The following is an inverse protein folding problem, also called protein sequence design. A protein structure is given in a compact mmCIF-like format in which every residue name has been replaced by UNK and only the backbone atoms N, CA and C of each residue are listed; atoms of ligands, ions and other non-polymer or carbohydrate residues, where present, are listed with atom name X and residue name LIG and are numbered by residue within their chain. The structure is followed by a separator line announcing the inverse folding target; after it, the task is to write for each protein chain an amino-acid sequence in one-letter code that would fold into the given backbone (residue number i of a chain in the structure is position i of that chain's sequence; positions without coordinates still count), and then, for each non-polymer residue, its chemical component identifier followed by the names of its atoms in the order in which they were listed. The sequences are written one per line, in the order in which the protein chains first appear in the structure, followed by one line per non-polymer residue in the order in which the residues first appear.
data_IF_658873145126
#
_entry.id   IF_658873145126
#
_cell.length_a   1.000
_cell.length_b   1.000
_cell.length_c   1.000
_cell.angle_alpha   90.00
_cell.angle_beta   90.00
_cell.angle_gamma   90.00
#
_symmetry.space_group_name_H-M   'P 1'
#
loop_
_entity.id
_entity.type
_entity.pdbx_description
1 polymer ?
#
# COMPACT_ATOMS: atom_id res chain seq x y z
N UNK A 1 63.88 -7.62 24.06
CA UNK A 1 64.55 -7.17 25.97
C UNK A 1 63.73 -6.85 26.92
N UNK A 2 63.87 -7.18 28.44
CA UNK A 2 63.35 -6.46 29.81
C UNK A 2 63.62 -4.92 29.47
N UNK A 3 62.17 -4.25 30.27
CA UNK A 3 62.38 -2.62 30.49
C UNK A 3 62.69 -2.43 32.07
N UNK A 4 63.83 -2.00 31.91
CA UNK A 4 64.41 -1.60 32.97
C UNK A 4 63.61 -1.02 34.70
N UNK A 5 63.16 -1.35 35.78
CA UNK A 5 62.03 -0.59 36.03
C UNK A 5 62.57 0.86 36.81
N UNK A 6 61.73 1.66 36.41
CA UNK A 6 61.74 3.32 36.76
C UNK A 6 62.30 3.18 38.20
N UNK A 7 63.00 4.33 38.83
CA UNK A 7 63.26 4.39 40.18
C UNK A 7 61.78 4.92 41.17
N UNK A 8 61.44 4.80 42.21
CA UNK A 8 60.67 5.13 42.98
C UNK A 8 60.56 7.20 42.46
N UNK A 9 59.16 7.01 42.18
CA UNK A 9 58.54 8.78 41.72
C UNK A 9 59.18 9.62 43.06
N UNK A 10 59.11 10.63 42.94
CA UNK A 10 59.49 11.84 44.02
C UNK A 10 57.87 11.94 44.62
N UNK A 11 57.75 12.12 45.64
CA UNK A 11 56.23 12.29 46.30
C UNK A 11 56.47 14.11 47.43
N UNK A 12 55.70 14.63 46.95
CA UNK A 12 55.69 15.65 48.13
C UNK A 12 55.42 15.17 49.72
N UNK A 13 54.97 14.29 49.81
CA UNK A 13 54.45 13.38 51.40
C UNK A 13 56.11 13.17 52.11
N UNK A 14 56.87 12.99 51.31
CA UNK A 14 58.49 12.77 51.71
C UNK A 14 59.49 13.23 50.98
N UNK A 15 59.21 15.15 51.92
CA UNK A 15 60.05 16.03 51.61
C UNK A 15 61.85 15.93 51.63
N UNK A 16 62.07 15.14 52.33
CA UNK A 16 63.29 14.85 52.68
C UNK A 16 64.02 14.61 51.49
N UNK A 17 63.50 13.19 50.85
CA UNK A 17 64.11 12.60 49.67
C UNK A 17 63.41 13.15 48.62
N UNK A 18 62.57 14.22 48.16
CA UNK A 18 62.06 14.59 47.14
C UNK A 18 63.05 15.01 45.80
N UNK A 19 64.15 16.00 45.86
CA UNK A 19 64.86 16.17 44.84
C UNK A 19 65.94 14.95 44.81
N UNK A 20 66.28 13.76 45.49
CA UNK A 20 67.27 12.83 44.98
C UNK A 20 66.46 12.02 43.92
N UNK A 21 64.95 11.64 44.66
CA UNK A 21 64.14 10.77 43.98
C UNK A 21 63.26 11.15 42.29
N UNK A 22 63.55 13.07 42.38
CA UNK A 22 63.20 13.33 41.19
C UNK A 22 64.68 13.11 40.20
N UNK A 23 65.89 13.98 41.00
CA UNK A 23 66.52 13.27 39.91
C UNK A 23 67.09 12.22 39.28
N UNK A 24 66.65 11.07 40.35
CA UNK A 24 67.09 9.97 40.08
C UNK A 24 66.25 9.04 39.02
N UNK A 25 64.71 9.22 39.16
CA UNK A 25 63.83 9.15 38.35
C UNK A 25 63.35 10.20 36.67
N UNK A 26 63.85 11.05 36.98
CA UNK A 26 64.65 12.02 35.73
C UNK A 26 65.22 11.31 35.15
N UNK A 27 66.56 10.91 35.51
CA UNK A 27 67.60 10.62 34.84
C UNK A 27 67.92 9.08 34.37
N UNK A 28 66.37 8.52 34.50
CA UNK A 28 66.42 7.15 34.25
C UNK A 28 65.29 7.09 33.16
N UNK A 29 64.84 8.36 32.75
CA UNK A 29 63.86 8.16 31.34
C UNK A 29 64.04 8.22 30.49
N UNK A 30 65.59 8.96 29.90
CA UNK A 30 66.47 8.87 28.53
C UNK A 30 66.85 7.19 28.42
N UNK A 31 67.42 6.26 29.38
CA UNK A 31 67.27 4.95 29.76
C UNK A 31 66.22 4.35 29.00
N UNK A 32 65.14 4.50 29.81
CA UNK A 32 63.57 3.40 29.55
C UNK A 32 62.97 4.43 28.08
N UNK A 33 63.07 5.38 27.60
CA UNK A 33 63.11 5.80 25.75
C UNK A 33 63.92 5.19 25.40
N UNK A 34 64.97 4.80 25.11
CA UNK A 34 66.23 3.90 24.40
C UNK A 34 65.68 2.93 24.54
N UNK A 35 65.43 1.96 25.60
CA UNK A 35 64.48 0.43 25.85
C UNK A 35 63.37 0.50 25.02
N UNK A 36 62.57 1.34 25.20
CA UNK A 36 60.71 1.27 24.51
C UNK A 36 61.00 1.37 22.82
N UNK A 37 61.92 2.09 22.60
CA UNK A 37 62.23 2.46 21.16
C UNK A 37 62.96 0.91 20.67
N UNK A 38 63.52 0.34 21.58
CA UNK A 38 64.56 -0.65 21.36
C UNK A 38 62.99 -1.97 21.39
N UNK A 39 62.29 -2.06 22.12
CA UNK A 39 61.30 -2.90 22.33
C UNK A 39 60.52 -3.01 20.69
N UNK A 40 60.04 -1.65 20.46
CA UNK A 40 59.11 -1.31 19.72
C UNK A 40 59.55 -2.29 18.08
N UNK A 41 61.50 -1.12 17.69
CA UNK A 41 61.71 -2.20 16.94
C UNK A 41 61.98 -3.67 16.99
N UNK A 42 62.33 -4.58 17.78
CA UNK A 42 61.76 -5.78 18.17
C UNK A 42 60.63 -6.32 17.84
N UNK A 43 59.36 -5.80 18.24
CA UNK A 43 58.21 -6.38 17.98
C UNK A 43 58.04 -5.82 16.33
N UNK A 44 58.95 -5.12 15.71
CA UNK A 44 58.40 -4.78 14.67
C UNK A 44 59.16 -5.98 13.65
N UNK A 45 59.91 -6.30 13.87
CA UNK A 45 60.71 -7.22 13.76
C UNK A 45 59.96 -8.75 13.64
N UNK A 46 59.28 -8.92 14.70
CA UNK A 46 59.12 -9.95 14.92
C UNK A 46 57.72 -10.36 14.32
N UNK A 47 56.80 -8.84 13.80
CA UNK A 47 56.06 -9.03 13.18
C UNK A 47 56.00 -9.27 11.58
N UNK A 48 57.15 -8.62 10.75
CA UNK A 48 58.62 -9.37 9.45
C UNK A 48 58.23 -10.53 9.41
N UNK A 49 59.13 -11.12 10.47
CA UNK A 49 59.67 -12.38 10.14
C UNK A 49 58.59 -13.82 10.78
N UNK A 50 57.35 -13.01 11.56
CA UNK A 50 55.90 -14.24 11.26
C UNK A 50 55.48 -13.91 9.64
N UNK A 51 55.25 -12.73 9.03
CA UNK A 51 54.64 -12.72 7.78
C UNK A 51 55.59 -13.60 6.62
N UNK A 52 57.26 -13.29 7.26
CA UNK A 52 57.95 -14.18 6.18
C UNK A 52 58.16 -15.76 6.47
N UNK A 53 58.09 -15.75 7.71
CA UNK A 53 58.08 -17.03 7.77
C UNK A 53 56.05 -18.11 7.13
N UNK A 54 55.44 -17.43 7.36
CA UNK A 54 54.07 -17.53 6.54
C UNK A 54 53.87 -18.13 5.60
N UNK A 55 55.28 -16.87 4.46
CA UNK A 55 55.30 -16.92 3.23
C UNK A 55 55.93 -18.14 2.72
N UNK A 56 56.78 -18.69 3.55
CA UNK A 56 57.88 -19.40 2.74
C UNK A 56 57.43 -20.94 3.47
N UNK A 57 56.40 -21.02 4.49
CA UNK A 57 55.86 -22.47 4.25
C UNK A 57 54.62 -22.94 3.30
N UNK A 58 54.15 -22.48 2.48
CA UNK A 58 53.29 -22.34 1.19
C UNK A 58 54.34 -22.78 0.16
N UNK A 59 55.86 -22.58 -0.13
CA UNK A 59 56.79 -22.47 -0.85
C UNK A 59 57.73 -23.24 -0.50
N UNK A 60 57.93 -24.16 0.25
CA UNK A 60 58.53 -25.05 0.97
C UNK A 60 58.73 -26.13 0.19
N UNK A 61 60.51 -26.89 -0.14
CA UNK A 61 60.56 -27.54 -1.30
C UNK A 61 59.81 -29.10 -0.95
N UNK A 62 59.46 -29.34 -0.06
CA UNK A 62 58.44 -30.38 0.34
C UNK A 62 56.73 -30.54 0.24
N UNK A 63 56.15 -29.13 -0.45
CA UNK A 63 54.49 -28.58 -0.39
C UNK A 63 54.17 -28.80 -2.11
N UNK A 64 55.32 -28.53 -2.79
CA UNK A 64 55.44 -28.65 -4.49
C UNK A 64 55.98 -29.52 -4.94
N UNK A 65 56.14 -30.04 -5.98
CA UNK A 65 56.57 -31.10 -6.83
C UNK A 65 56.50 -31.14 -8.37
N UNK A 66 57.25 -31.49 -9.10
CA UNK A 66 56.91 -31.61 -10.56
C UNK A 66 57.00 -33.63 -10.80
N UNK A 67 55.97 -33.95 -12.33
CA UNK A 67 56.11 -34.94 -12.83
C UNK A 67 56.40 -34.93 -14.03
N UNK A 68 56.58 -36.33 -14.52
CA UNK A 68 56.71 -36.51 -15.97
C UNK A 68 56.24 -37.66 -16.54
N UNK A 69 54.82 -37.53 -15.51
CA UNK A 69 53.85 -39.02 -16.02
C UNK A 69 52.89 -37.98 -16.89
N UNK A 70 52.64 -38.81 -17.97
CA UNK A 70 52.25 -38.24 -19.64
C UNK A 70 50.41 -38.70 -18.97
N UNK A 71 49.90 -37.90 -18.66
CA UNK A 71 48.56 -37.80 -18.82
C UNK A 71 47.41 -37.19 -19.66
N UNK A 72 46.30 -37.53 -19.69
CA UNK A 72 45.24 -36.97 -20.43
C UNK A 72 44.52 -35.97 -19.55
N UNK A 73 44.43 -34.59 -19.48
CA UNK A 73 43.73 -34.12 -18.90
C UNK A 73 42.38 -34.31 -19.14
N UNK A 74 41.74 -34.83 -17.67
CA UNK A 74 40.35 -35.38 -17.26
C UNK A 74 39.90 -35.84 -15.77
N UNK A 75 38.87 -35.62 -15.69
CA UNK A 75 37.97 -35.74 -14.36
C UNK A 75 38.37 -37.30 -13.99
N UNK A 76 37.83 -37.97 -12.54
CA UNK A 76 38.27 -38.92 -12.31
C UNK A 76 39.34 -39.15 -11.38
N UNK A 77 40.10 -40.52 -11.32
CA UNK A 77 40.96 -40.85 -10.48
C UNK A 77 42.28 -40.82 -11.47
N UNK A 78 43.58 -39.94 -11.07
CA UNK A 78 44.53 -39.56 -11.94
C UNK A 78 46.06 -40.45 -11.21
N UNK A 79 46.49 -41.00 -11.42
CA UNK A 79 48.18 -41.70 -11.33
C UNK A 79 49.54 -41.37 -11.85
N UNK A 80 50.89 -40.68 -10.81
CA UNK A 80 51.18 -40.16 -11.24
C UNK A 80 52.39 -40.34 -10.86
N UNK A 81 53.71 -40.19 -10.90
CA UNK A 81 55.01 -40.38 -9.64
C UNK A 81 55.48 -38.54 -9.90
N UNK A 82 55.49 -38.36 -8.39
CA UNK A 82 56.10 -37.22 -8.35
C UNK A 82 57.57 -37.35 -7.71
N UNK A 83 58.21 -36.15 -7.61
CA UNK A 83 59.62 -36.56 -6.79
C UNK A 83 59.74 -37.46 -4.97
N UNK A 84 60.60 -38.29 -5.13
CA UNK A 84 60.91 -38.60 -3.99
C UNK A 84 60.64 -37.72 -2.62
N UNK A 85 60.42 -37.66 -1.34
CA UNK A 85 60.37 -36.90 -0.18
C UNK A 85 59.85 -35.79 0.01
N UNK A 86 58.22 -35.68 -0.55
CA UNK A 86 57.58 -34.63 -0.57
C UNK A 86 56.78 -34.98 0.41
N UNK A 87 56.20 -33.79 1.18
CA UNK A 87 55.48 -33.58 2.33
C UNK A 87 54.22 -33.56 2.26
N UNK A 88 53.67 -33.74 1.10
CA UNK A 88 52.14 -34.77 0.55
C UNK A 88 51.45 -35.54 1.61
N UNK A 89 49.87 -35.41 1.87
CA UNK A 89 49.13 -36.00 3.02
C UNK A 89 48.00 -36.70 2.34
N UNK A 90 47.62 -37.79 2.11
CA UNK A 90 46.08 -38.44 1.92
C UNK A 90 45.22 -37.64 2.21
N UNK A 91 43.89 -36.51 1.61
CA UNK A 91 43.01 -35.90 1.74
C UNK A 91 43.38 -34.44 1.82
N UNK A 92 44.86 -34.16 1.48
CA UNK A 92 45.07 -32.92 0.69
C UNK A 92 44.44 -32.66 -0.86
N UNK A 93 43.90 -31.29 -1.06
CA UNK A 93 43.76 -30.81 -2.11
C UNK A 93 44.90 -29.98 -3.06
N UNK A 94 45.30 -30.51 -4.31
CA UNK A 94 46.17 -29.99 -5.28
C UNK A 94 45.71 -29.98 -6.23
N UNK A 95 46.25 -28.98 -7.04
CA UNK A 95 46.60 -28.42 -8.56
C UNK A 95 47.94 -29.25 -9.27
N UNK A 96 47.49 -29.80 -10.38
CA UNK A 96 48.25 -30.46 -10.99
C UNK A 96 48.35 -29.44 -12.43
N UNK A 97 49.31 -28.48 -12.64
CA UNK A 97 49.29 -27.63 -13.67
C UNK A 97 50.52 -28.41 -14.59
N UNK A 98 49.89 -28.03 -15.95
CA UNK A 98 51.02 -27.76 -16.89
C UNK A 98 51.99 -26.95 -16.96
N UNK A 99 53.53 -27.62 -16.35
CA UNK A 99 54.76 -26.89 -16.27
C UNK A 99 54.84 -25.59 -17.26
N UNK A 100 54.05 -25.83 -18.54
CA UNK A 100 54.45 -25.16 -19.78
C UNK A 100 53.29 -24.42 -20.55
N UNK A 101 52.63 -24.68 -19.96
CA UNK A 101 50.47 -23.97 -20.33
C UNK A 101 50.54 -24.20 -18.87
N UNK A 102 50.11 -22.69 -17.98
CA UNK A 102 49.64 -22.80 -16.91
C UNK A 102 48.17 -22.56 -16.72
N UNK A 103 47.60 -22.71 -18.32
CA UNK A 103 46.26 -22.69 -18.49
C UNK A 103 45.30 -23.61 -18.67
N UNK A 104 46.34 -25.20 -18.38
CA UNK A 104 45.93 -26.57 -18.85
C UNK A 104 46.44 -27.27 -17.14
N UNK A 105 45.09 -27.08 -16.66
CA UNK A 105 45.09 -28.31 -14.73
C UNK A 105 44.27 -28.95 -14.51
N UNK A 106 44.69 -29.66 -13.23
CA UNK A 106 43.43 -30.49 -13.34
C UNK A 106 43.62 -30.51 -11.82
N UNK A 107 42.31 -30.30 -11.06
CA UNK A 107 42.50 -29.91 -9.35
C UNK A 107 41.75 -31.05 -8.91
N UNK A 108 42.04 -31.44 -7.29
CA UNK A 108 41.90 -32.82 -7.05
C UNK A 108 42.12 -32.69 -5.51
N UNK A 109 41.94 -33.91 -4.58
CA UNK A 109 41.66 -34.55 -3.50
C UNK A 109 43.13 -35.61 -3.61
N UNK A 110 44.00 -35.51 -2.98
CA UNK A 110 45.02 -36.93 -2.97
C UNK A 110 44.36 -37.91 -1.94
N UNK A 111 44.26 -39.08 -3.31
CA UNK A 111 43.76 -40.22 -2.71
C UNK A 111 44.76 -41.51 -2.23
N UNK A 112 46.03 -41.63 -2.72
CA UNK A 112 46.67 -42.24 -2.12
C UNK A 112 48.32 -41.45 -2.53
N UNK A 113 49.11 -41.53 -1.75
CA UNK A 113 50.80 -41.40 -1.66
C UNK A 113 51.86 -41.89 -1.01
N UNK A 114 53.02 -42.20 -1.50
CA UNK A 114 53.80 -43.27 -0.77
C UNK A 114 55.17 -42.01 -0.80
N UNK A 115 55.97 -41.85 -0.11
CA UNK A 115 56.71 -40.79 -0.15
C UNK A 115 58.28 -41.01 -0.21
N UNK A 116 58.11 -42.42 -0.33
CA UNK A 116 59.36 -43.18 -0.61
C UNK A 116 59.47 -43.55 -2.34
N UNK A 117 58.64 -43.39 -3.03
CA UNK A 117 58.33 -43.95 -4.57
C UNK A 117 57.91 -42.56 -5.18
N UNK A 118 57.42 -41.73 -4.47
CA UNK A 118 56.76 -40.57 -5.36
C UNK A 118 54.98 -40.84 -5.98
N UNK A 119 54.87 -42.12 -5.57
CA UNK A 119 53.13 -42.45 -6.08
C UNK A 119 52.09 -41.83 -5.85
N UNK A 120 51.90 -41.27 -6.47
CA UNK A 120 50.72 -39.70 -5.76
C UNK A 120 49.47 -40.50 -7.51
N UNK A 121 48.32 -40.51 -6.38
CA UNK A 121 46.69 -40.28 -6.50
C UNK A 121 46.06 -39.75 -6.07
N UNK A 122 45.43 -38.88 -7.45
CA UNK A 122 44.54 -37.25 -7.01
C UNK A 122 43.29 -38.00 -7.96
N UNK A 123 42.07 -37.47 -7.04
CA UNK A 123 40.95 -37.40 -7.41
C UNK A 123 40.46 -36.45 -8.17
N UNK A 124 40.40 -36.19 -9.24
CA UNK A 124 40.38 -34.64 -9.92
C UNK A 124 39.03 -34.17 -9.85
N UNK A 125 38.47 -33.21 -9.86
CA UNK A 125 37.12 -32.83 -9.75
C UNK A 125 36.67 -31.93 -10.66
N UNK A 126 37.90 -31.04 -11.23
CA UNK A 126 37.81 -29.65 -11.79
C UNK A 126 39.36 -29.82 -12.70
N UNK A 127 38.97 -29.53 -14.09
CA UNK A 127 39.76 -29.23 -15.27
C UNK A 127 39.63 -27.79 -16.13
N UNK A 128 41.19 -27.36 -16.05
CA UNK A 128 40.90 -26.80 -17.70
C UNK A 128 41.84 -26.73 -18.52
N UNK A 129 41.39 -26.64 -19.62
CA UNK A 129 41.86 -26.94 -20.91
C UNK A 129 41.45 -28.46 -21.27
N UNK A 130 42.21 -28.75 -22.45
CA UNK A 130 42.56 -30.42 -22.62
C UNK A 130 44.31 -30.70 -23.76
N UNK A 131 43.84 -32.46 -24.23
CA UNK A 131 45.36 -32.90 -24.03
C UNK A 131 46.07 -33.61 -23.36
N UNK A 132 47.08 -34.39 -24.05
CA UNK A 132 47.82 -35.15 -22.64
C UNK A 132 49.06 -34.65 -22.49
N UNK A 133 49.88 -34.71 -21.44
CA UNK A 133 50.76 -33.66 -21.15
C UNK A 133 51.58 -34.50 -20.21
N UNK A 134 52.97 -34.25 -20.27
CA UNK A 134 54.42 -34.94 -19.58
C UNK A 134 54.93 -34.14 -18.73
N UNK A 135 54.49 -32.89 -18.62
CA UNK A 135 55.69 -32.14 -17.85
C UNK A 135 54.41 -31.01 -16.73
N UNK A 136 54.58 -31.36 -15.76
CA UNK A 136 53.52 -31.04 -14.28
C UNK A 136 53.81 -30.90 -13.52
N UNK A 137 53.53 -29.43 -12.79
CA UNK A 137 53.52 -29.06 -11.85
C UNK A 137 52.58 -29.37 -10.62
N UNK A 138 52.81 -29.88 -9.73
CA UNK A 138 52.03 -30.11 -8.49
C UNK A 138 52.04 -29.50 -7.48
N UNK A 139 50.95 -28.86 -6.63
CA UNK A 139 51.05 -28.08 -5.76
C UNK A 139 49.72 -27.96 -4.77
N UNK A 140 50.00 -27.85 -3.24
CA UNK A 140 48.73 -27.93 -2.57
C UNK A 140 47.54 -26.33 -2.87
N UNK A 141 46.16 -26.54 -2.45
CA UNK A 141 45.30 -26.08 -2.89
C UNK A 141 44.37 -26.29 -1.55
N UNK A 142 43.66 -25.25 -2.05
CA UNK A 142 42.00 -25.30 -1.09
C UNK A 142 40.95 -26.07 -2.04
N UNK A 143 40.36 -27.15 -0.84
CA UNK A 143 39.38 -27.34 -1.41
C UNK A 143 38.43 -26.97 -2.69
N UNK A 144 38.22 -28.19 -3.38
CA UNK A 144 37.45 -27.53 -4.47
C UNK A 144 36.17 -27.16 -3.69
N UNK A 145 35.63 -25.67 -4.75
CA UNK A 145 34.21 -25.51 -4.52
C UNK A 145 33.42 -25.59 -5.77
N UNK A 146 32.48 -26.44 -5.83
CA UNK A 146 31.84 -26.98 -6.97
C UNK A 146 31.97 -25.48 -7.93
N UNK A 147 31.73 -26.02 -9.07
CA UNK A 147 31.85 -25.19 -10.29
C UNK A 147 30.05 -23.70 -10.39
N UNK A 148 29.78 -24.04 -9.63
CA UNK A 148 28.12 -23.16 -9.39
C UNK A 148 28.27 -22.60 -7.51
N UNK A 149 29.44 -22.32 -7.08
CA UNK A 149 29.76 -21.96 -5.76
C UNK A 149 29.47 -20.36 -5.83
N UNK A 150 28.61 -20.25 -5.02
CA UNK A 150 28.44 -17.99 -5.38
C UNK A 150 29.71 -17.52 -3.93
N UNK A 151 30.57 -17.22 -4.39
CA UNK A 151 31.49 -16.93 -3.36
C UNK A 151 31.63 -15.79 -3.18
N UNK A 152 31.06 -15.16 -1.75
CA UNK A 152 30.45 -14.13 -1.16
C UNK A 152 32.05 -12.61 -0.83
N UNK A 153 31.49 -11.82 -1.30
CA UNK A 153 32.10 -10.39 -0.34
C UNK A 153 31.01 -9.50 -0.84
N UNK A 154 29.84 -9.28 -1.17
CA UNK A 154 28.93 -8.31 -1.36
C UNK A 154 27.94 -8.16 -2.41
N UNK A 155 27.30 -7.72 -3.25
CA UNK A 155 26.61 -7.33 -4.24
C UNK A 155 26.62 -7.91 -5.58
N UNK A 156 25.76 -8.94 -5.81
CA UNK A 156 25.85 -9.25 -7.41
C UNK A 156 24.98 -8.76 -8.40
N UNK A 157 25.91 -7.50 -8.80
CA UNK A 157 25.63 -6.80 -10.13
C UNK A 157 24.99 -7.69 -11.41
N UNK A 158 24.14 -8.31 -12.08
CA UNK A 158 24.08 -9.63 -12.86
C UNK A 158 25.09 -10.16 -13.72
N UNK A 159 25.52 -11.22 -12.88
CA UNK A 159 26.62 -12.31 -13.12
C UNK A 159 26.05 -12.97 -14.63
N UNK A 160 26.74 -12.61 -15.27
CA UNK A 160 26.46 -13.18 -16.69
C UNK A 160 26.42 -14.46 -16.57
N UNK A 161 27.01 -15.94 -15.33
CA UNK A 161 27.39 -17.16 -15.56
C UNK A 161 26.06 -17.90 -14.50
N UNK A 162 25.11 -16.62 -13.99
CA UNK A 162 23.76 -16.92 -13.84
C UNK A 162 22.83 -16.85 -14.58
N UNK A 163 22.68 -18.12 -15.46
CA UNK A 163 21.68 -18.20 -17.23
C UNK A 163 20.56 -18.58 -16.47
N UNK A 164 20.27 -19.28 -15.50
CA UNK A 164 18.80 -19.56 -15.12
C UNK A 164 18.86 -19.86 -13.62
N UNK A 165 17.61 -19.34 -12.94
CA UNK A 165 17.50 -20.04 -11.38
C UNK A 165 16.07 -20.11 -11.23
N UNK A 166 15.86 -21.90 -10.75
CA UNK A 166 15.00 -22.31 -10.16
C UNK A 166 13.99 -21.42 -9.25
N UNK A 167 12.50 -21.09 -9.40
CA UNK A 167 12.23 -19.97 -8.89
C UNK A 167 11.65 -20.75 -7.47
N UNK A 168 11.93 -21.64 -7.35
CA UNK A 168 11.57 -22.49 -5.82
C UNK A 168 13.23 -22.53 -4.79
N UNK A 169 14.13 -22.13 -5.48
CA UNK A 169 15.68 -21.58 -5.07
C UNK A 169 15.33 -20.12 -4.28
N UNK A 170 14.72 -19.32 -4.74
CA UNK A 170 14.02 -17.84 -4.28
C UNK A 170 13.11 -17.87 -2.94
N UNK A 171 14.28 -18.52 -1.85
CA UNK A 171 13.36 -18.12 -0.45
C UNK A 171 13.21 -16.76 -0.11
N UNK A 172 12.17 -16.16 0.30
CA UNK A 172 12.28 -15.13 0.75
C UNK A 172 11.36 -14.37 -0.20
N UNK A 173 11.22 -12.76 0.44
CA UNK A 173 9.99 -11.93 -0.37
C UNK A 173 11.37 -11.19 -1.66
N UNK A 174 10.94 -11.21 -2.65
CA UNK A 174 11.77 -10.28 -4.00
C UNK A 174 11.27 -8.91 -3.83
N UNK A 175 11.84 -7.96 -3.52
CA UNK A 175 11.44 -6.70 -3.17
C UNK A 175 10.89 -6.46 -4.98
N UNK A 176 10.10 -5.52 -4.71
CA UNK A 176 9.25 -4.71 -6.00
C UNK A 176 9.68 -3.38 -6.78
N UNK A 177 11.30 -3.05 -6.11
CA UNK A 177 12.08 -2.54 -6.73
C UNK A 177 12.67 -2.74 -8.27
N UNK A 178 12.22 -1.97 -9.48
CA UNK A 178 11.41 -2.61 -10.89
C UNK A 178 10.56 -4.20 -11.04
N UNK A 179 10.33 -4.47 -9.70
CA UNK A 179 8.76 -5.10 -10.12
C UNK A 179 8.66 -6.71 -9.93
N UNK A 180 10.56 -6.85 -9.30
CA UNK A 180 10.44 -8.37 -9.62
C UNK A 180 10.17 -8.98 -11.56
N UNK A 181 9.39 -8.13 -12.14
CA UNK A 181 9.26 -8.08 -13.50
C UNK A 181 10.32 -7.91 -14.69
N UNK A 182 11.12 -7.25 -14.51
CA UNK A 182 12.14 -6.79 -14.97
C UNK A 182 11.57 -5.52 -16.37
N UNK A 183 10.50 -5.25 -15.63
CA UNK A 183 9.87 -4.23 -16.88
C UNK A 183 10.17 -2.68 -16.51
N UNK A 184 10.40 -1.55 -17.34
CA UNK A 184 10.98 -0.55 -17.23
C UNK A 184 9.05 0.38 -17.41
N UNK A 185 8.22 -0.20 -17.65
CA UNK A 185 6.76 0.71 -17.69
C UNK A 185 5.62 -0.35 -17.22
N UNK A 186 4.88 0.23 -16.72
CA UNK A 186 3.79 -0.05 -16.14
C UNK A 186 2.79 -1.45 -17.17
N UNK A 187 2.66 -1.28 -18.92
CA UNK A 187 1.75 -2.37 -19.75
C UNK A 187 2.96 -3.59 -19.28
N UNK A 188 4.71 -3.31 -19.38
CA UNK A 188 5.24 -4.47 -19.45
C UNK A 188 5.34 -5.43 -18.10
N UNK A 189 5.15 -4.38 -17.20
CA UNK A 189 4.88 -4.86 -15.95
C UNK A 189 3.63 -5.87 -15.44
N UNK A 190 2.40 -5.72 -16.30
CA UNK A 190 1.31 -6.31 -16.03
C UNK A 190 1.64 -7.45 -16.82
N UNK A 191 2.11 -7.60 -18.02
CA UNK A 191 2.40 -8.51 -19.34
C UNK A 191 3.21 -9.63 -18.22
N UNK A 192 4.20 -9.23 -17.73
CA UNK A 192 5.40 -10.07 -16.70
C UNK A 192 4.37 -10.88 -15.68
N UNK A 193 3.82 -10.19 -15.02
CA UNK A 193 2.63 -10.84 -13.91
C UNK A 193 1.41 -11.42 -14.86
N UNK A 194 1.43 -11.89 -16.21
CA UNK A 194 0.06 -12.64 -16.45
C UNK A 194 -1.13 -11.52 -16.47
N UNK A 195 -1.13 -10.72 -16.27
CA UNK A 195 -2.25 -9.54 -15.41
C UNK A 195 -2.81 -9.11 -17.19
N UNK A 196 -4.49 -9.25 -17.40
CA UNK A 196 -5.03 -9.20 -18.52
C UNK A 196 -5.86 -7.74 -18.07
N UNK A 197 -6.25 -6.42 -19.17
CA UNK A 197 -7.03 -5.69 -18.14
C UNK A 197 -8.39 -5.85 -19.10
N UNK A 198 -9.58 -5.88 -18.18
CA UNK A 198 -11.02 -6.46 -18.46
C UNK A 198 -10.96 -8.00 -17.32
N UNK A 199 -9.98 -8.60 -17.39
CA UNK A 199 -10.00 -9.86 -16.74
C UNK A 199 -9.70 -9.69 -15.37
N UNK A 200 -8.09 -9.78 -15.29
CA UNK A 200 -7.41 -9.22 -13.83
C UNK A 200 -7.64 -7.88 -13.18
N UNK A 201 -7.87 -7.01 -14.15
CA UNK A 201 -7.13 -5.52 -13.33
C UNK A 201 -8.69 -4.86 -14.21
N UNK A 202 -9.19 -4.35 -13.36
CA UNK A 202 -10.08 -2.96 -13.97
C UNK A 202 -9.87 -2.05 -15.08
N UNK A 203 -10.09 -1.76 -16.82
CA UNK A 203 -9.82 -0.80 -17.71
C UNK A 203 -10.46 0.47 -16.71
N UNK A 204 -9.21 1.16 -16.54
CA UNK A 204 -9.33 2.96 -16.45
C UNK A 204 -10.67 3.59 -17.34
N UNK A 205 -11.68 3.86 -16.44
CA UNK A 205 -12.46 4.52 -16.66
C UNK A 205 -13.14 5.54 -15.66
N UNK A 206 -13.29 6.51 -16.22
CA UNK A 206 -13.90 8.36 -15.80
C UNK A 206 -14.88 8.26 -15.42
N UNK A 207 -15.87 7.27 -15.70
CA UNK A 207 -17.05 7.09 -15.16
C UNK A 207 -16.90 6.66 -13.79
N UNK A 208 -16.41 5.35 -13.55
CA UNK A 208 -16.16 4.53 -12.86
C UNK A 208 -15.57 5.14 -11.31
N UNK A 209 -14.81 5.99 -11.89
CA UNK A 209 -13.53 6.80 -11.05
C UNK A 209 -14.44 8.25 -10.51
N UNK A 210 -15.53 8.49 -10.93
CA UNK A 210 -16.23 9.59 -10.55
C UNK A 210 -17.89 8.94 -9.57
N UNK A 211 -18.16 7.64 -9.74
CA UNK A 211 -18.90 6.66 -9.22
C UNK A 211 -18.29 6.47 -8.07
N UNK A 212 -17.35 5.91 -7.77
CA UNK A 212 -16.40 5.73 -6.85
C UNK A 212 -16.21 6.88 -5.76
N UNK A 213 -16.20 7.77 -5.81
CA UNK A 213 -16.35 9.40 -5.23
C UNK A 213 -17.54 9.36 -4.20
N UNK A 214 -19.22 8.88 -4.99
CA UNK A 214 -20.13 9.69 -4.45
C UNK A 214 -20.27 8.49 -3.20
N UNK A 215 -20.82 8.67 -2.20
CA UNK A 215 -21.70 8.06 -1.52
C UNK A 215 -22.98 6.99 -2.13
N UNK A 216 -23.04 5.36 -1.75
CA UNK A 216 -23.71 5.20 -2.50
C UNK A 216 -24.75 5.22 -1.92
N UNK A 217 -26.25 5.67 -2.40
CA UNK A 217 -27.43 5.80 -1.98
C UNK A 217 -28.29 4.16 -1.56
N UNK A 218 -28.48 4.59 -0.52
CA UNK A 218 -29.40 2.96 0.10
C UNK A 218 -30.19 2.28 -1.40
N UNK A 219 -29.71 1.23 -2.22
CA UNK A 219 -30.04 0.30 -3.17
C UNK A 219 -29.65 1.01 -4.03
N UNK A 220 -29.82 0.38 -5.62
CA UNK A 220 -30.01 0.36 -6.64
C UNK A 220 -29.60 1.97 -7.31
N UNK A 221 -28.53 2.44 -8.04
CA UNK A 221 -28.75 3.45 -8.77
C UNK A 221 -29.50 3.60 -9.95
N UNK A 222 -30.02 4.85 -9.89
CA UNK A 222 -31.66 4.85 -11.06
C UNK A 222 -30.19 5.54 -12.25
N UNK A 223 -30.23 4.31 -13.23
CA UNK A 223 -29.48 5.00 -14.72
C UNK A 223 -30.46 5.62 -15.74
N UNK A 224 -29.98 6.22 -16.61
CA UNK A 224 -30.61 6.87 -18.07
C UNK A 224 -30.61 6.22 -18.87
N UNK A 225 -30.29 5.02 -19.56
CA UNK A 225 -30.45 4.20 -20.43
C UNK A 225 -31.39 2.69 -20.93
N UNK A 226 -31.80 2.81 -19.45
CA UNK A 226 -32.74 1.40 -19.48
C UNK A 226 -33.74 1.78 -18.60
N UNK A 227 -35.05 1.15 -18.81
CA UNK A 227 -36.38 0.83 -18.56
C UNK A 227 -35.63 0.38 -16.71
N UNK A 228 -36.01 1.38 -15.75
CA UNK A 228 -36.08 1.12 -14.47
C UNK A 228 -37.46 1.13 -13.48
N UNK A 229 -37.80 0.23 -13.09
CA UNK A 229 -38.92 0.56 -12.14
C UNK A 229 -38.63 0.34 -10.56
N UNK A 230 -38.78 2.00 -9.81
CA UNK A 230 -38.54 2.34 -8.75
C UNK A 230 -39.88 2.39 -7.84
N UNK A 231 -39.27 0.79 -7.04
CA UNK A 231 -40.38 0.03 -6.14
C UNK A 231 -40.22 0.90 -4.26
N UNK A 232 -41.22 1.05 -3.27
CA UNK A 232 -40.77 1.68 -2.40
C UNK A 232 -39.84 2.97 -2.36
N UNK A 233 -39.38 3.14 -2.72
CA UNK A 233 -38.54 5.15 -3.33
C UNK A 233 -39.18 6.58 -2.60
N UNK A 234 -38.86 6.99 -1.27
CA UNK A 234 -39.54 8.57 -1.61
C UNK A 234 -38.64 9.75 -2.15
N UNK A 235 -39.38 9.88 -3.32
CA UNK A 235 -39.15 11.10 -3.78
C UNK A 235 -39.57 12.32 -2.91
N UNK A 236 -38.37 12.88 -1.89
CA UNK A 236 -38.19 13.74 -1.17
C UNK A 236 -37.96 15.36 -1.99
N UNK A 237 -38.50 16.17 -1.93
CA UNK A 237 -37.86 18.09 -2.25
C UNK A 237 -38.21 18.14 -3.65
N UNK A 238 -39.19 17.47 -4.44
CA UNK A 238 -39.25 17.80 -5.88
C UNK A 238 -40.12 19.35 -5.60
N UNK A 239 -38.77 20.18 -6.73
CA UNK A 239 -39.14 21.27 -6.55
C UNK A 239 -40.09 22.12 -7.97
N UNK A 240 -41.09 22.77 -7.78
CA UNK A 240 -42.11 23.47 -8.36
C UNK A 240 -41.66 23.20 -10.19
N UNK A 241 -40.70 22.70 -10.43
CA UNK A 241 -40.31 22.87 -12.06
C UNK A 241 -39.80 21.82 -12.17
N UNK A 242 -39.61 20.75 -11.46
CA UNK A 242 -39.65 19.22 -11.14
C UNK A 242 -40.21 18.66 -12.77
N UNK A 243 -40.18 17.76 -13.51
CA UNK A 243 -40.82 17.14 -14.48
C UNK A 243 -40.49 16.06 -14.61
N UNK A 244 -41.70 14.99 -15.33
CA UNK A 244 -42.00 13.75 -15.80
C UNK A 244 -41.63 14.20 -17.25
N UNK A 245 -40.95 12.91 -17.94
CA UNK A 245 -41.16 12.96 -19.53
C UNK A 245 -42.85 11.46 -19.97
N UNK A 246 -43.19 12.03 -20.91
CA UNK A 246 -44.24 10.80 -21.30
C UNK A 246 -43.14 9.94 -22.09
N UNK A 247 -44.20 9.02 -22.98
CA UNK A 247 -43.01 7.91 -23.75
C UNK A 247 -43.15 8.60 -25.02
N UNK A 248 -43.07 9.83 -25.73
CA UNK A 248 -42.97 10.22 -26.41
C UNK A 248 -41.58 11.49 -26.36
N UNK A 249 -41.20 11.72 -25.09
CA UNK A 249 -40.36 13.17 -24.40
C UNK A 249 -41.06 14.32 -24.08
N UNK A 250 -41.83 14.33 -24.23
CA UNK A 250 -42.82 15.30 -23.56
C UNK A 250 -43.01 15.51 -22.63
N UNK A 251 -42.03 16.63 -21.66
CA UNK A 251 -41.70 16.84 -20.18
C UNK A 251 -43.11 17.76 -19.52
N UNK A 252 -43.58 17.12 -18.46
CA UNK A 252 -44.40 17.35 -17.80
C UNK A 252 -44.65 18.03 -16.31
N UNK A 253 -44.42 19.01 -15.72
CA UNK A 253 -44.36 19.12 -14.81
C UNK A 253 -44.99 18.85 -13.66
N UNK A 254 -44.27 18.31 -12.47
CA UNK A 254 -44.77 17.63 -11.57
C UNK A 254 -44.83 18.42 -9.81
N UNK A 255 -46.23 18.66 -9.71
CA UNK A 255 -46.67 19.51 -8.74
C UNK A 255 -47.76 20.21 -8.74
N UNK A 256 -48.52 21.15 -7.69
CA UNK A 256 -49.57 22.12 -8.31
C UNK A 256 -48.96 23.25 -8.78
N UNK A 257 -49.28 23.75 -9.99
CA UNK A 257 -49.28 24.87 -11.05
C UNK A 257 -50.67 26.30 -10.99
N UNK A 258 -51.67 26.25 -10.33
CA UNK A 258 -52.64 26.90 -10.40
C UNK A 258 -53.19 26.78 -8.35
N UNK A 259 -54.09 27.81 -8.42
CA UNK A 259 -54.91 27.44 -7.38
C UNK A 259 -56.35 26.57 -7.94
N UNK A 260 -56.27 25.39 -7.80
CA UNK A 260 -56.95 24.89 -8.48
C UNK A 260 -58.50 25.00 -8.28
N UNK A 261 -59.32 25.15 -9.30
CA UNK A 261 -60.72 25.01 -9.00
C UNK A 261 -61.39 24.22 -8.73
N UNK A 262 -62.01 23.82 -7.77
CA UNK A 262 -63.23 23.05 -7.05
C UNK A 262 -64.81 24.07 -6.89
N UNK A 263 -65.77 23.63 -8.09
CA UNK A 263 -66.96 24.48 -7.75
C UNK A 263 -67.25 23.93 -7.14
N UNK A 264 -68.38 24.39 -6.12
CA UNK A 264 -69.40 23.87 -5.54
C UNK A 264 -70.53 25.17 -5.78
N UNK A 265 -71.68 24.55 -6.26
CA UNK A 265 -73.12 25.84 -6.18
C UNK A 265 -74.17 25.61 -4.95
N UNK A 266 -73.83 24.08 -4.32
CA UNK A 266 -74.96 23.73 -3.75
C UNK A 266 -74.24 23.60 -2.10
N UNK A 267 -75.07 22.78 -1.46
CA UNK A 267 -74.17 22.84 0.29
C UNK A 267 -72.91 21.78 0.17
N UNK A 268 -72.16 22.22 0.59
CA UNK A 268 -70.49 21.45 0.87
C UNK A 268 -69.83 21.08 2.13
N UNK A 269 -69.22 20.29 1.95
CA UNK A 269 -68.09 20.50 3.37
C UNK A 269 -67.19 20.23 2.60
N UNK A 270 -65.82 20.90 3.45
CA UNK A 270 -64.61 20.99 2.93
C UNK A 270 -63.95 19.53 3.51
N UNK A 271 -63.24 19.44 2.58
CA UNK A 271 -62.50 18.09 2.49
C UNK A 271 -60.86 18.28 2.60
N UNK A 272 -59.98 17.43 2.91
CA UNK A 272 -58.31 17.51 2.59
C UNK A 272 -57.82 17.67 1.43
N UNK A 273 -59.02 16.86 0.29
CA UNK A 273 -58.58 16.88 -1.05
C UNK A 273 -58.76 18.47 -1.50
N UNK A 274 -59.49 19.90 -0.57
CA UNK A 274 -58.97 21.36 -0.92
C UNK A 274 -57.89 21.56 -0.69
N UNK A 275 -56.85 20.90 -0.06
CA UNK A 275 -55.68 21.50 0.30
C UNK A 275 -55.05 22.36 -0.77
N UNK A 276 -55.09 23.76 -1.18
CA UNK A 276 -54.35 24.47 -2.38
C UNK A 276 -55.27 24.66 -3.32
N UNK A 277 -56.50 24.38 -3.31
CA UNK A 277 -57.92 24.56 -4.38
C UNK A 277 -58.24 25.71 -3.91
N UNK A 278 -58.92 26.54 -4.71
CA UNK A 278 -60.39 27.64 -4.49
C UNK A 278 -61.50 26.85 -4.50
N UNK A 279 -62.44 26.79 -3.36
CA UNK A 279 -64.30 26.34 -3.84
C UNK A 279 -64.41 27.61 -5.05
N UNK A 280 -65.09 27.74 -5.85
CA UNK A 280 -65.77 28.97 -6.52
C UNK A 280 -67.07 28.02 -6.33
N UNK A 281 -67.97 29.10 -6.25
CA UNK A 281 -69.63 28.92 -5.91
C UNK A 281 -70.51 30.29 -6.83
N UNK A 282 -71.08 29.32 -7.93
CA UNK A 282 -71.84 30.23 -8.94
C UNK A 282 -73.56 30.13 -8.04
N UNK A 283 -73.63 29.90 -7.07
CA UNK A 283 -75.04 29.52 -6.86
C UNK A 283 -76.14 30.31 -7.00
N UNK A 284 -77.30 29.92 -7.08
CA UNK A 284 -78.69 30.55 -7.44
C UNK A 284 -79.72 30.90 -6.17
N UNK A 285 -79.14 30.34 -4.79
CA UNK A 285 -80.38 30.56 -4.18
C UNK A 285 -78.89 30.03 -2.73
N UNK A 286 -79.84 29.77 -1.71
CA UNK A 286 -79.23 29.72 -0.35
C UNK A 286 -78.34 28.72 -0.35
N UNK A 287 -77.17 28.56 0.18
CA UNK A 287 -75.81 27.71 0.05
C UNK A 287 -75.24 28.05 1.05
N UNK A 288 -74.89 26.45 2.21
CA UNK A 288 -74.23 26.34 3.16
C UNK A 288 -72.84 25.75 2.84
N UNK A 289 -71.63 26.19 3.35
CA UNK A 289 -70.08 25.52 3.18
C UNK A 289 -69.88 24.99 4.22
N UNK A 290 -69.35 23.88 4.79
CA UNK A 290 -69.32 23.60 6.37
C UNK A 290 -67.57 23.36 6.31
N UNK A 291 -67.35 23.94 7.02
CA UNK A 291 -65.93 23.64 7.84
C UNK A 291 -65.76 22.31 8.44
N UNK A 292 -65.45 21.28 8.79
CA UNK A 292 -65.44 20.03 9.20
C UNK A 292 -64.50 19.93 10.58
N UNK A 293 -64.95 19.48 11.90
CA UNK A 293 -63.91 19.27 13.08
C UNK A 293 -63.09 18.20 12.33
N UNK A 294 -61.66 18.26 12.89
CA UNK A 294 -60.19 18.00 13.15
C UNK A 294 -61.04 16.35 13.37
N UNK A 295 -61.39 15.46 13.73
CA UNK A 295 -62.33 14.53 13.90
C UNK A 295 -62.73 14.01 12.68
N UNK A 296 -63.70 14.57 12.25
CA UNK A 296 -64.19 14.33 10.94
C UNK A 296 -63.52 14.52 9.30
N UNK A 297 -62.40 15.51 9.65
CA UNK A 297 -61.13 15.43 8.16
C UNK A 297 -59.94 16.66 9.37
N UNK A 298 -58.69 15.65 9.39
CA UNK A 298 -57.71 16.04 10.09
C UNK A 298 -56.58 17.18 8.72
N UNK A 299 -57.34 17.77 8.30
CA UNK A 299 -56.10 18.94 7.58
C UNK A 299 -54.97 19.32 8.54
N UNK A 300 -54.21 19.12 8.03
CA UNK A 300 -52.85 19.51 8.51
C UNK A 300 -52.83 21.42 8.77
N UNK A 301 -52.10 21.63 10.23
CA UNK A 301 -51.94 22.99 10.66
C UNK A 301 -51.33 24.22 9.13
N UNK A 302 -51.97 25.17 8.84
CA UNK A 302 -51.20 25.72 7.63
C UNK A 302 -52.16 25.48 6.25
N UNK A 303 -53.26 24.31 6.22
CA UNK A 303 -53.68 24.45 4.99
C UNK A 303 -54.65 26.12 4.88
N UNK A 304 -54.64 26.08 3.94
CA UNK A 304 -54.94 27.59 2.99
C UNK A 304 -56.37 26.77 2.10
N UNK A 305 -57.44 27.52 1.81
CA UNK A 305 -58.44 27.09 0.96
C UNK A 305 -59.27 28.15 0.72
N UNK A 306 -59.39 29.05 -0.35
CA UNK A 306 -60.00 30.16 -0.77
C UNK A 306 -61.43 29.70 -1.09
N UNK A 307 -62.54 30.48 -0.95
CA UNK A 307 -63.77 29.95 -1.19
C UNK A 307 -64.37 31.58 -2.26
N UNK A 308 -64.88 31.65 -3.21
CA UNK A 308 -65.34 32.79 -4.22
C UNK A 308 -66.77 32.32 -4.47
N UNK A 309 -67.57 33.26 -3.93
CA UNK A 309 -68.90 33.48 -4.14
C UNK A 309 -69.27 34.44 -5.24
N UNK A 310 -69.80 33.69 -6.65
CA UNK A 310 -69.76 34.21 -8.02
C UNK A 310 -70.93 34.39 -8.08
N UNK A 311 -72.06 33.79 -7.13
CA UNK A 311 -73.03 33.31 -7.31
C UNK A 311 -74.17 34.08 -7.15
N UNK A 312 -75.48 34.50 -6.74
CA UNK A 312 -76.14 35.71 -6.87
C UNK A 312 -76.77 35.27 -5.38
N UNK A 313 -76.71 34.09 -4.52
CA UNK A 313 -77.34 34.38 -2.83
C UNK A 313 -75.79 34.56 -2.12
N UNK A 314 -75.79 34.90 -0.89
CA UNK A 314 -74.54 35.17 0.04
C UNK A 314 -74.59 33.20 0.47
N UNK A 315 -73.32 33.23 0.47
CA UNK A 315 -72.85 31.82 1.45
C UNK A 315 -72.57 31.50 2.79
N UNK A 316 -73.46 30.99 3.50
CA UNK A 316 -72.89 30.91 4.55
C UNK A 316 -71.69 29.88 4.84
N UNK A 317 -71.28 29.99 5.21
CA UNK A 317 -70.01 28.81 6.02
C UNK A 317 -70.26 28.79 7.44
N UNK A 318 -70.80 27.47 7.15
CA UNK A 318 -70.98 26.17 9.09
C UNK A 318 -69.58 26.20 9.37
N UNK A 319 -69.34 26.62 10.90
CA UNK A 319 -68.48 26.55 11.56
C UNK A 319 -68.73 25.73 13.00
N UNK A 320 -69.76 25.13 13.22
CA UNK A 320 -69.94 23.61 14.22
C UNK A 320 -69.13 23.34 14.39
N UNK A 321 -68.45 23.24 15.60
CA UNK A 321 -67.77 22.39 16.24
C UNK A 321 -66.41 23.01 15.60
N UNK A 322 -66.25 23.75 15.06
CA UNK A 322 -64.95 24.38 14.74
C UNK A 322 -64.57 26.20 15.44
N UNK A 323 -64.06 26.46 16.33
CA UNK A 323 -63.29 27.74 16.40
C UNK A 323 -62.94 28.86 14.97
N UNK A 324 -63.82 29.11 14.30
CA UNK A 324 -63.45 29.73 13.25
C UNK A 324 -62.98 31.69 13.64
N UNK A 325 -62.45 32.39 14.09
CA UNK A 325 -62.19 33.63 14.01
C UNK A 325 -62.28 34.55 12.99
N UNK A 326 -62.66 35.79 12.72
CA UNK A 326 -62.34 36.75 11.75
C UNK A 326 -61.96 37.31 12.16
N UNK A 327 -60.41 37.36 10.89
CA UNK A 327 -59.43 38.26 10.88
C UNK A 327 -59.66 39.58 11.27
N UNK A 328 -59.22 40.05 12.57
CA UNK A 328 -59.37 41.67 12.94
C UNK A 328 -60.39 41.71 13.78
N UNK A 329 -60.71 40.53 14.48
CA UNK A 329 -62.19 40.58 15.60
C UNK A 329 -61.96 39.57 16.32
N UNK A 330 -62.71 39.34 17.48
CA UNK A 330 -62.87 38.21 18.54
C UNK A 330 -64.15 37.66 18.11
N UNK A 331 -64.83 38.23 16.72
CA UNK A 331 -65.65 37.16 16.45
C UNK A 331 -65.50 35.88 16.37
N UNK A 332 -66.39 34.83 16.35
CA UNK A 332 -65.87 32.98 16.16
C UNK A 332 -67.65 32.86 15.48
N UNK A 333 -67.54 31.46 14.93
CA UNK A 333 -68.56 30.74 14.89
C UNK A 333 -68.78 31.01 13.54
N UNK A 334 -70.17 30.94 12.61
CA UNK A 334 -70.33 30.83 11.43
C UNK A 334 -70.10 32.20 10.88
N UNK A 335 -69.66 32.08 9.35
CA UNK A 335 -69.71 33.85 8.24
C UNK A 335 -70.47 33.95 7.65
N UNK A 336 -70.71 34.97 6.96
CA UNK A 336 -71.27 34.88 5.50
C UNK A 336 -70.68 35.34 4.52
N UNK A 337 -70.64 34.58 3.56
CA UNK A 337 -69.66 35.19 2.22
C UNK A 337 -70.63 35.55 1.23
N UNK A 338 -70.97 37.27 0.97
CA UNK A 338 -71.82 38.07 0.56
C UNK A 338 -71.43 37.86 -1.25
N UNK A 339 -72.27 38.31 -1.87
CA UNK A 339 -72.43 38.27 -3.66
C UNK A 339 -70.53 38.68 -3.75
N UNK A 340 -70.69 38.16 -4.91
CA UNK A 340 -69.26 38.46 -5.52
C UNK A 340 -67.68 38.59 -4.23
N UNK A 341 -68.55 38.26 -3.11
CA UNK A 341 -67.24 37.73 -1.83
C UNK A 341 -66.07 36.72 -2.14
N UNK A 342 -64.62 37.18 -1.66
CA UNK A 342 -63.62 35.95 -1.70
C UNK A 342 -63.55 35.70 0.10
N UNK A 343 -63.42 34.45 0.38
CA UNK A 343 -63.04 34.10 1.52
C UNK A 343 -61.67 33.34 1.54
N UNK A 344 -60.58 33.42 2.51
CA UNK A 344 -59.43 32.29 1.97
C UNK A 344 -59.33 32.17 4.29
N UNK A 345 -59.82 30.80 4.06
CA UNK A 345 -59.37 30.47 5.61
C UNK A 345 -58.54 29.98 5.81
N UNK A 346 -57.73 29.55 7.09
CA UNK A 346 -56.42 29.58 7.23
C UNK A 346 -56.04 28.26 8.51
N UNK A 347 -56.16 27.30 8.49
CA UNK A 347 -56.44 26.40 9.59
C UNK A 347 -54.77 26.71 10.25
N UNK A 348 -55.26 26.88 11.81
CA UNK A 348 -53.91 27.49 12.92
C UNK A 348 -54.46 27.00 13.94
N UNK A 349 -54.97 25.80 14.33
CA UNK A 349 -55.28 24.66 15.38
C UNK A 349 -55.46 23.62 15.21
N UNK A 350 -55.77 22.34 15.93
CA UNK A 350 -56.51 21.16 16.20
C UNK A 350 -57.93 22.28 16.41
N UNK A 351 -59.07 22.07 15.65
CA UNK A 351 -60.44 23.09 15.26
C UNK A 351 -59.97 24.34 15.39
N UNK A 352 -59.13 24.74 15.10
CA UNK A 352 -58.44 26.41 14.84
C UNK A 352 -58.98 27.03 13.86
N UNK A 353 -59.63 28.14 13.43
CA UNK A 353 -59.02 28.82 11.77
C UNK A 353 -59.66 29.89 11.68
N UNK A 354 -59.26 30.84 11.31
CA UNK A 354 -59.21 32.20 10.55
C UNK A 354 -60.01 32.04 8.79
N UNK A 355 -60.75 33.71 9.20
CA UNK A 355 -61.46 33.64 7.67
C UNK A 355 -61.14 35.16 7.82
N UNK A 356 -60.97 35.46 6.17
CA UNK A 356 -60.24 36.70 5.97
C UNK A 356 -60.61 36.56 4.22
N UNK A 357 -60.86 38.18 3.99
CA UNK A 357 -61.05 38.93 2.49
C UNK A 357 -62.29 39.45 2.56
N UNK A 358 -62.59 39.88 0.96
CA UNK A 358 -63.75 41.05 0.90
C UNK A 358 -65.35 40.04 1.20
N UNK A 359 -65.88 40.95 1.45
CA UNK A 359 -67.66 40.42 1.60
C UNK A 359 -67.63 39.51 2.54
N UNK A 360 -67.24 39.87 3.99
CA UNK A 360 -67.55 38.48 5.18
C UNK A 360 -67.92 39.14 6.47
N UNK A 361 -69.32 38.97 6.79
CA UNK A 361 -69.49 38.81 7.78
C UNK A 361 -70.18 38.22 8.92
#
# INVERSE_FOLDING_TARGET
MPITSLPTPPSRTDAANFNARADAFLGALPTFAAEANALATEVNGYVVSASSSAATAVNAPGTSATSTTSLAIGTGSKSLTVQTGKAFVIGQWVTITSTASPANWMHGQITAYTSGTGALVVNVGLTSGSGTIAAWTVALSAPSQGGNSVLTSGSYADPAWITSLAAAKLTGQAAIANGGTGAATAPDARTNLGLVIGSQVQAYNAALDQWAAKAVPAGAAVGTTDTQTLTNKTLSGMASASTVRDSAGTSYAIGYREVPQNAQNGAYTLSIADVGKHIFSANAGAQTITLPTNTVAAFAIGTAITIVNAGTSPISLSAAGVTLYQAGSNNTGNRTIAVRGVATLLKVGTDVWFISGAGIS
#
